data_IF_184153121957
#
_entry.id   IF_184153121957
#
_cell.length_a   1.000
_cell.length_b   1.000
_cell.length_c   1.000
_cell.angle_alpha   90.00
_cell.angle_beta   90.00
_cell.angle_gamma   90.00
#
_symmetry.space_group_name_H-M   'P 1'
#
loop_
_entity.id
_entity.type
_entity.pdbx_description
1 polymer ?
#
# COMPACT_ATOMS: atom_id res chain seq x y z
N UNK A 1 12.35 -2.34 17.56
CA UNK A 1 12.17 -2.57 16.19
C UNK A 1 11.87 -3.80 15.44
N UNK A 2 11.01 -4.15 14.60
CA UNK A 2 11.04 -5.43 13.89
C UNK A 2 11.52 -5.14 12.31
N UNK A 3 12.17 -6.50 12.09
CA UNK A 3 12.97 -6.55 10.95
C UNK A 3 12.25 -8.05 10.73
N UNK A 4 11.98 -8.48 9.51
CA UNK A 4 11.69 -9.18 9.18
C UNK A 4 12.04 -9.36 7.29
N UNK A 5 12.41 -10.88 7.07
CA UNK A 5 13.17 -11.08 5.71
C UNK A 5 12.56 -11.79 5.06
N UNK A 6 11.59 -12.10 3.79
CA UNK A 6 11.41 -12.82 2.60
C UNK A 6 12.10 -12.78 1.55
N UNK A 7 13.10 -13.72 1.24
CA UNK A 7 13.47 -13.96 -0.28
C UNK A 7 13.16 -15.44 -1.04
N UNK A 8 12.44 -15.04 -2.16
CA UNK A 8 12.19 -15.61 -3.09
C UNK A 8 13.10 -16.54 -3.59
N UNK A 9 13.06 -17.74 -4.39
CA UNK A 9 13.73 -18.38 -4.99
C UNK A 9 13.77 -17.94 -6.32
N UNK A 10 15.24 -18.05 -6.62
CA UNK A 10 16.13 -17.91 -7.52
C UNK A 10 16.89 -16.18 -7.71
N UNK A 11 17.43 -16.37 -8.85
CA UNK A 11 18.14 -14.65 -8.74
C UNK A 11 16.75 -13.91 -8.72
N UNK A 12 17.33 -12.76 -7.92
CA UNK A 12 16.57 -11.90 -6.98
C UNK A 12 17.06 -10.48 -8.06
N UNK A 13 15.61 -9.61 -8.42
CA UNK A 13 15.68 -8.90 -9.57
C UNK A 13 15.10 -7.56 -9.05
N UNK A 14 13.98 -8.22 -8.00
CA UNK A 14 14.09 -6.66 -6.91
C UNK A 14 13.97 -6.81 -5.64
N UNK A 15 14.37 -5.94 -4.43
CA UNK A 15 14.49 -5.26 -3.29
C UNK A 15 13.65 -4.75 -3.14
N UNK A 16 12.70 -5.02 -1.83
CA UNK A 16 11.42 -4.16 -1.60
C UNK A 16 11.84 -4.05 -0.11
N UNK A 17 11.47 -2.71 0.38
CA UNK A 17 11.10 -2.71 2.15
C UNK A 17 9.75 -2.05 2.34
N UNK A 18 9.00 -2.54 2.69
CA UNK A 18 7.57 -2.31 3.36
C UNK A 18 8.16 -1.81 4.97
N UNK A 19 8.12 -0.79 5.60
CA UNK A 19 7.99 0.25 6.55
C UNK A 19 6.30 0.58 7.42
N UNK A 20 6.45 0.31 8.30
CA UNK A 20 4.94 0.31 8.96
C UNK A 20 5.14 1.30 10.40
N UNK A 21 4.41 2.58 10.54
CA UNK A 21 3.97 2.54 11.23
C UNK A 21 3.90 1.85 12.77
N UNK A 22 4.85 2.10 13.67
CA UNK A 22 4.32 1.07 15.32
C UNK A 22 3.81 1.43 16.41
N UNK A 23 3.19 2.53 16.75
CA UNK A 23 3.04 3.18 17.70
C UNK A 23 1.98 2.29 18.14
N UNK A 24 2.08 1.95 19.57
CA UNK A 24 0.93 0.37 20.14
C UNK A 24 0.07 1.27 20.98
N UNK A 25 0.35 2.53 21.50
CA UNK A 25 -0.41 3.28 21.66
C UNK A 25 0.30 4.70 21.50
N UNK A 26 -0.76 5.55 21.80
CA UNK A 26 -0.17 7.23 21.15
C UNK A 26 -1.19 8.09 22.30
N UNK A 27 -0.53 8.55 23.01
CA UNK A 27 -1.50 9.50 24.15
C UNK A 27 -1.44 10.80 23.41
N UNK A 28 -0.04 11.05 22.77
CA UNK A 28 0.21 12.64 22.19
C UNK A 28 1.65 12.72 22.81
N UNK A 29 1.96 12.37 23.94
CA UNK A 29 2.92 12.64 24.83
C UNK A 29 2.38 13.65 25.94
N UNK A 30 3.78 14.64 25.72
CA UNK A 30 2.98 16.08 26.30
C UNK A 30 2.39 17.33 25.81
N UNK A 31 2.25 16.88 24.49
CA UNK A 31 0.73 17.55 23.60
C UNK A 31 -0.55 16.54 23.74
N UNK A 32 -0.41 15.81 24.79
CA UNK A 32 -2.04 15.14 25.10
C UNK A 32 -2.95 15.65 24.10
N UNK A 33 -3.35 14.04 23.82
CA UNK A 33 -4.85 14.05 22.70
C UNK A 33 -5.88 14.68 23.52
N UNK A 34 -6.00 15.91 24.05
CA UNK A 34 -7.09 16.57 25.08
C UNK A 34 -8.19 17.11 24.88
N UNK A 35 -7.62 17.75 23.04
CA UNK A 35 -8.88 18.38 22.67
C UNK A 35 -10.28 17.52 22.18
N UNK A 36 -10.74 18.41 21.93
CA UNK A 36 -12.81 17.31 22.12
C UNK A 36 -12.30 16.90 20.03
N UNK A 37 -12.87 15.71 20.08
CA UNK A 37 -12.40 14.83 18.93
C UNK A 37 -11.10 14.16 18.63
N UNK A 38 -10.54 14.07 20.01
CA UNK A 38 -8.84 13.85 19.09
C UNK A 38 -8.79 12.55 19.56
N UNK A 39 -9.70 11.41 19.90
CA UNK A 39 -9.95 10.27 19.89
C UNK A 39 -8.90 9.34 20.49
N UNK A 40 -8.19 9.97 21.56
CA UNK A 40 -7.58 9.20 22.86
C UNK A 40 -7.72 7.95 22.85
N UNK A 41 -8.74 7.65 22.72
CA UNK A 41 -9.37 6.28 22.90
C UNK A 41 -9.40 4.64 22.00
N UNK A 42 -9.25 5.70 20.82
CA UNK A 42 -9.21 4.64 19.51
C UNK A 42 -7.72 4.54 19.01
N UNK A 43 -6.46 5.33 19.90
CA UNK A 43 -5.11 5.26 19.48
C UNK A 43 -4.52 4.00 19.95
N UNK A 44 -5.34 2.70 19.79
CA UNK A 44 -4.29 1.60 20.05
C UNK A 44 -4.45 1.22 18.11
N UNK A 45 -5.00 1.72 17.57
CA UNK A 45 -4.78 1.52 16.22
C UNK A 45 -3.57 2.25 15.37
N UNK A 46 -2.69 3.08 15.96
CA UNK A 46 -1.91 3.69 15.85
C UNK A 46 -0.70 2.83 15.38
N UNK A 47 -0.82 1.86 15.16
CA UNK A 47 -0.17 0.59 14.69
C UNK A 47 -0.34 -0.19 13.42
N UNK A 48 -1.13 0.57 13.35
CA UNK A 48 -2.10 -0.53 12.25
C UNK A 48 -1.83 -0.31 10.91
N UNK A 49 -0.70 0.55 10.04
CA UNK A 49 0.78 0.95 9.43
C UNK A 49 1.86 -0.64 9.67
N UNK A 50 1.88 -1.01 10.83
CA UNK A 50 2.80 -2.23 11.57
C UNK A 50 2.15 -3.49 10.66
N UNK A 51 0.89 -3.08 11.31
CA UNK A 51 -0.17 -4.28 11.16
C UNK A 51 -0.52 -5.04 9.70
N UNK A 52 -0.48 -3.81 8.59
CA UNK A 52 -0.77 -3.95 7.53
C UNK A 52 0.66 -4.62 6.88
N UNK A 53 1.77 -4.45 7.57
CA UNK A 53 2.96 -5.17 6.26
C UNK A 53 3.21 -6.40 7.36
N UNK A 54 2.88 -6.41 8.55
CA UNK A 54 2.98 -7.59 9.11
C UNK A 54 2.22 -8.51 8.47
N UNK A 55 0.86 -8.25 7.78
CA UNK A 55 -0.23 -9.35 7.17
C UNK A 55 0.26 -9.22 5.83
N UNK A 56 1.02 -8.09 4.96
CA UNK A 56 1.25 -8.59 3.70
C UNK A 56 2.62 -9.63 3.71
N UNK A 57 3.43 -9.48 4.92
CA UNK A 57 4.60 -10.37 5.18
C UNK A 57 3.88 -11.94 5.40
N UNK A 58 2.59 -12.19 6.13
CA UNK A 58 1.48 -13.48 5.94
C UNK A 58 1.33 -13.86 4.80
N UNK A 59 0.90 -12.68 3.76
CA UNK A 59 0.40 -13.49 2.42
C UNK A 59 1.95 -13.66 1.80
N UNK A 60 2.67 -13.14 1.30
CA UNK A 60 3.95 -12.92 0.95
C UNK A 60 4.32 -14.24 1.31
N UNK A 61 4.59 -14.51 2.66
CA UNK A 61 5.29 -16.23 2.93
C UNK A 61 4.63 -17.17 2.88
N UNK A 62 3.22 -16.97 2.56
CA UNK A 62 2.28 -18.50 2.17
C UNK A 62 2.82 -18.43 0.27
N UNK A 63 2.42 -17.29 -0.32
CA UNK A 63 2.08 -17.43 -1.46
C UNK A 63 3.59 -17.36 -1.99
N UNK A 64 4.66 -17.10 -1.31
CA UNK A 64 6.27 -17.27 -1.85
C UNK A 64 6.62 -17.23 -2.98
N UNK A 65 6.30 -15.54 -3.50
CA UNK A 65 6.62 -14.71 -5.04
C UNK A 65 8.22 -15.14 -5.51
N UNK A 66 8.42 -15.38 -6.39
CA UNK A 66 10.00 -15.60 -7.58
C UNK A 66 10.75 -14.77 -7.67
N UNK A 67 11.77 -14.33 -7.39
CA UNK A 67 12.83 -13.12 -7.84
C UNK A 67 12.50 -11.69 -7.17
N UNK A 68 11.71 -11.91 -6.10
CA UNK A 68 11.92 -11.14 -4.58
C UNK A 68 12.28 -10.92 -3.86
N UNK A 69 13.11 -9.75 -2.97
CA UNK A 69 13.79 -10.02 -1.64
C UNK A 69 12.55 -8.83 -1.07
N UNK A 70 12.19 -8.66 -0.16
CA UNK A 70 10.71 -8.10 0.56
C UNK A 70 11.64 -7.92 2.02
N UNK A 71 11.87 -6.69 2.64
CA UNK A 71 11.68 -6.47 3.88
C UNK A 71 10.50 -5.63 4.58
N UNK A 72 10.41 -6.33 5.78
CA UNK A 72 9.07 -6.05 6.43
C UNK A 72 9.84 -5.17 8.14
N UNK A 73 9.30 -4.11 8.10
CA UNK A 73 10.27 -3.24 8.64
C UNK A 73 9.04 -2.35 9.33
N UNK A 74 9.43 -2.41 11.22
CA UNK A 74 8.59 -1.01 11.87
C UNK A 74 9.30 -1.30 13.07
N UNK A 75 9.36 0.12 13.23
CA UNK A 75 10.05 0.82 14.46
C UNK A 75 9.10 0.87 15.41
N UNK A 76 8.72 -0.14 16.36
CA UNK A 76 7.52 -0.42 17.39
C UNK A 76 7.82 0.24 18.64
N UNK A 77 6.87 1.34 19.29
CA UNK A 77 7.28 1.69 20.41
C UNK A 77 5.67 2.16 20.75
N UNK A 78 5.33 3.12 22.43
CA UNK A 78 4.64 3.68 22.71
C UNK A 78 4.96 5.32 22.81
N UNK A 79 4.35 5.89 22.80
CA UNK A 79 4.26 7.04 23.44
C UNK A 79 3.06 7.94 23.95
N UNK A 80 3.63 8.19 25.44
CA UNK A 80 3.19 8.41 26.45
C UNK A 80 3.56 9.42 27.34
N UNK A 81 3.10 10.23 28.31
CA UNK A 81 3.54 11.21 29.48
C UNK A 81 4.06 10.31 30.52
N UNK A 82 5.49 11.11 30.46
CA UNK A 82 6.29 10.06 31.94
C UNK A 82 7.57 11.38 32.16
N UNK A 83 7.72 11.08 33.11
CA UNK A 83 9.53 11.83 33.72
C UNK A 83 10.23 12.24 32.69
N UNK A 84 9.97 10.80 32.09
CA UNK A 84 10.70 10.24 30.97
C UNK A 84 10.70 10.66 29.41
N UNK A 85 9.90 11.28 29.31
CA UNK A 85 9.22 11.66 27.85
C UNK A 85 10.34 12.82 27.17
N UNK A 86 10.07 12.41 25.92
CA UNK A 86 11.26 13.55 25.56
C UNK A 86 9.89 15.06 25.45
N UNK A 87 10.47 15.84 24.94
CA UNK A 87 9.54 17.32 25.47
C UNK A 87 9.40 17.94 24.08
N UNK A 88 8.36 19.02 23.71
CA UNK A 88 8.45 20.02 23.07
C UNK A 88 9.32 21.00 23.30
N UNK A 89 10.10 21.03 22.10
CA UNK A 89 11.32 22.19 22.26
C UNK A 89 12.29 21.34 22.04
N UNK A 90 12.67 19.87 22.46
CA UNK A 90 13.77 19.40 22.34
C UNK A 90 14.30 18.81 21.16
N UNK A 91 15.54 19.00 21.12
CA UNK A 91 16.04 18.51 19.59
C UNK A 91 16.85 17.28 19.73
N UNK A 92 16.24 16.70 18.14
CA UNK A 92 16.48 15.23 18.56
C UNK A 92 17.51 14.67 17.69
N UNK A 93 18.47 13.49 17.18
CA UNK A 93 19.41 13.21 16.26
C UNK A 93 19.16 12.34 15.80
N UNK A 94 18.41 12.29 14.60
CA UNK A 94 18.27 10.94 13.70
C UNK A 94 19.83 10.44 13.46
N UNK A 95 19.40 9.22 13.13
CA UNK A 95 20.69 7.97 12.45
C UNK A 95 21.39 8.85 11.38
N UNK A 96 20.48 9.16 10.48
CA UNK A 96 21.46 10.31 9.24
C UNK A 96 22.20 11.34 9.97
N UNK A 97 21.89 11.75 11.01
CA UNK A 97 23.17 12.84 11.61
C UNK A 97 21.87 14.18 11.79
N UNK A 98 20.73 14.10 10.98
CA UNK A 98 20.35 15.37 10.99
C UNK A 98 19.34 15.70 12.55
N UNK A 99 19.35 16.92 12.60
CA UNK A 99 18.76 17.10 14.16
C UNK A 99 17.27 18.04 13.47
N UNK A 100 16.56 17.33 14.60
CA UNK A 100 15.08 17.81 14.42
C UNK A 100 14.54 17.97 15.98
N UNK A 101 14.01 19.98 15.32
CA UNK A 101 13.48 20.31 16.47
C UNK A 101 12.20 19.99 16.81
N UNK A 102 11.65 19.09 17.92
CA UNK A 102 10.24 18.67 18.07
C UNK A 102 9.10 19.55 18.40
N UNK A 103 8.60 20.18 17.36
CA UNK A 103 7.45 21.35 18.16
C UNK A 103 6.00 20.89 18.22
N UNK A 104 6.10 19.52 18.30
CA UNK A 104 4.39 18.94 18.91
C UNK A 104 4.96 17.48 18.75
N UNK A 105 5.10 16.78 20.16
CA UNK A 105 5.33 15.46 20.53
C UNK A 105 3.67 14.32 20.18
N UNK A 106 2.96 14.77 19.95
CA UNK A 106 1.38 14.43 18.86
C UNK A 106 1.84 14.32 17.32
N UNK A 107 3.00 14.34 17.02
CA UNK A 107 3.81 14.40 15.77
C UNK A 107 5.11 13.10 15.90
N UNK A 108 4.89 12.07 16.45
CA UNK A 108 5.99 11.09 16.78
C UNK A 108 6.06 9.61 15.49
N UNK A 109 4.93 10.11 15.08
CA UNK A 109 4.87 9.04 14.04
C UNK A 109 5.80 8.97 12.73
N UNK A 110 6.34 10.41 12.38
CA UNK A 110 7.01 10.69 11.34
C UNK A 110 8.44 10.43 12.19
N UNK A 111 8.66 10.96 13.54
CA UNK A 111 10.22 10.67 13.71
C UNK A 111 10.61 9.10 14.05
N UNK A 112 9.57 8.28 14.26
CA UNK A 112 9.63 7.05 14.47
C UNK A 112 10.20 6.43 13.12
N UNK A 113 9.49 6.54 12.10
CA UNK A 113 9.63 6.36 10.30
C UNK A 113 10.84 7.55 9.95
N UNK A 114 11.25 8.01 10.64
CA UNK A 114 12.65 8.89 10.39
C UNK A 114 14.04 8.20 10.34
N UNK A 115 13.46 7.44 11.17
CA UNK A 115 14.83 6.18 11.32
C UNK A 115 14.85 4.95 10.76
N UNK A 116 13.20 4.47 10.73
CA UNK A 116 12.80 3.40 9.76
C UNK A 116 13.42 3.33 8.73
N UNK A 117 13.14 4.78 7.53
CA UNK A 117 13.27 4.89 6.55
C UNK A 117 15.03 4.93 5.99
N UNK A 118 15.88 5.81 7.19
CA UNK A 118 16.99 5.69 7.03
C UNK A 118 17.37 4.23 6.97
N UNK A 119 17.33 3.25 7.95
CA UNK A 119 17.36 2.07 8.13
C UNK A 119 17.19 1.49 6.81
N UNK A 120 15.97 1.21 6.26
CA UNK A 120 15.44 1.06 4.70
C UNK A 120 16.21 1.57 3.73
N UNK A 121 16.44 2.43 3.70
CA UNK A 121 18.07 2.36 2.93
C UNK A 121 19.28 2.45 2.66
N UNK A 122 19.53 2.16 4.34
CA UNK A 122 20.94 1.33 4.18
C UNK A 122 21.02 0.09 4.05
N UNK A 123 19.71 -0.59 3.56
CA UNK A 123 19.69 -2.11 3.50
C UNK A 123 20.07 -2.01 1.64
N UNK A 124 19.56 -0.66 0.85
CA UNK A 124 20.25 -0.99 -0.12
C UNK A 124 19.01 -1.57 -1.26
N UNK A 125 17.73 -1.26 -0.75
CA UNK A 125 16.66 -1.60 -1.69
C UNK A 125 16.22 -0.61 -2.72
N UNK A 126 15.66 -1.54 -3.69
CA UNK A 126 15.19 -0.46 -4.67
C UNK A 126 13.87 0.38 -4.92
N UNK A 127 12.80 0.35 -4.24
CA UNK A 127 11.52 0.99 -3.46
C UNK A 127 11.28 0.61 -2.29
N UNK A 128 11.47 1.86 -1.20
CA UNK A 128 11.03 2.26 -0.10
C UNK A 128 9.44 2.15 0.05
N UNK A 129 8.36 1.44 0.33
CA UNK A 129 6.63 1.89 0.61
C UNK A 129 6.79 1.91 2.25
N UNK A 130 6.44 2.78 2.13
CA UNK A 130 5.46 3.20 4.49
C UNK A 130 4.24 3.26 4.27
N UNK A 131 3.45 2.76 4.87
CA UNK A 131 2.09 3.15 5.06
C UNK A 131 1.96 3.20 7.26
N UNK A 132 0.89 4.55 6.88
CA UNK A 132 0.88 5.03 8.45
C UNK A 132 -0.38 5.57 9.26
N UNK A 133 -0.61 5.40 10.09
CA UNK A 133 -1.92 6.14 10.72
C UNK A 133 -1.38 7.67 11.01
N UNK A 134 -0.54 8.39 9.97
CA UNK A 134 0.04 9.83 10.08
C UNK A 134 -0.40 10.90 10.68
N UNK A 135 -1.33 11.20 9.74
CA UNK A 135 -2.28 12.75 10.34
C UNK A 135 -3.50 12.39 10.09
N UNK A 136 -4.27 13.02 11.14
CA UNK A 136 -5.86 13.31 11.18
C UNK A 136 -6.51 14.07 10.17
N UNK A 137 -5.65 15.11 9.34
CA UNK A 137 -6.05 15.54 8.15
C UNK A 137 -6.37 14.68 6.91
N UNK A 138 -6.04 13.25 6.75
CA UNK A 138 -6.90 12.40 5.93
C UNK A 138 -8.08 12.59 6.06
N UNK A 139 -8.79 12.61 6.83
CA UNK A 139 -10.39 12.23 7.48
C UNK A 139 -11.01 13.67 6.87
N UNK A 140 -10.69 14.70 6.88
CA UNK A 140 -10.61 15.94 5.97
C UNK A 140 -10.71 16.28 4.75
N UNK A 141 -9.14 15.52 3.85
CA UNK A 141 -9.06 15.34 2.83
C UNK A 141 -9.42 14.67 1.74
N UNK A 142 -9.48 12.93 2.17
CA UNK A 142 -10.04 12.10 1.46
C UNK A 142 -11.28 11.08 2.33
N UNK A 143 -11.40 11.40 3.51
CA UNK A 143 -12.40 10.85 4.24
C UNK A 143 -12.13 9.61 5.21
N UNK A 144 -13.04 8.14 5.35
CA UNK A 144 -12.40 7.41 5.90
C UNK A 144 -12.44 6.12 4.82
N UNK A 145 -12.52 5.80 3.40
CA UNK A 145 -12.67 5.43 2.39
C UNK A 145 -11.44 5.13 1.48
N UNK A 146 -10.87 6.35 1.34
CA UNK A 146 -9.38 6.50 0.35
C UNK A 146 -8.29 6.88 1.05
N UNK A 147 -7.15 5.97 1.03
CA UNK A 147 -6.28 6.13 1.78
C UNK A 147 -5.25 7.32 0.69
N UNK A 148 -4.44 8.30 0.99
CA UNK A 148 -3.66 9.19 0.32
C UNK A 148 -2.48 8.47 -0.24
N UNK A 149 -1.61 8.79 -0.84
CA UNK A 149 -0.14 8.43 -1.48
C UNK A 149 0.71 9.79 -1.98
N UNK A 150 1.67 10.02 -1.85
CA UNK A 150 2.70 10.77 -1.53
C UNK A 150 3.98 9.96 -2.32
N UNK A 151 5.16 10.66 -2.49
CA UNK A 151 6.26 9.71 -3.12
C UNK A 151 7.29 10.96 -3.90
N UNK A 152 8.35 10.85 -4.19
CA UNK A 152 9.67 10.84 -4.69
C UNK A 152 9.69 10.89 -6.40
N UNK A 153 9.16 9.61 -6.33
CA UNK A 153 9.15 8.67 -7.34
C UNK A 153 7.48 8.30 -8.64
N UNK A 154 7.32 9.07 -9.68
CA UNK A 154 5.72 8.70 -10.28
C UNK A 154 5.74 7.69 -10.22
N UNK A 155 6.83 6.81 -10.90
CA UNK A 155 6.52 5.37 -11.36
C UNK A 155 6.30 4.21 -10.13
N UNK A 156 7.29 4.69 -9.22
CA UNK A 156 6.50 4.16 -7.87
C UNK A 156 5.26 3.96 -8.34
N UNK A 157 5.07 5.36 -7.79
CA UNK A 157 3.35 5.89 -7.34
C UNK A 157 2.56 5.20 -7.98
N UNK A 158 2.66 5.43 -9.58
CA UNK A 158 1.66 4.45 -10.24
C UNK A 158 1.48 3.04 -10.05
N UNK A 159 2.94 2.54 -9.61
CA UNK A 159 2.72 1.29 -9.27
C UNK A 159 2.02 1.10 -8.04
N UNK A 160 1.79 1.70 -7.12
CA UNK A 160 0.85 1.63 -6.09
C UNK A 160 -0.57 2.02 -6.33
N UNK A 161 -0.77 2.79 -7.33
CA UNK A 161 -2.36 2.83 -7.86
C UNK A 161 -2.62 2.00 -8.62
N UNK A 162 -2.29 0.93 -9.28
CA UNK A 162 -2.11 0.12 -10.29
C UNK A 162 -2.53 -1.07 -9.07
N UNK A 163 -1.74 -1.27 -8.13
CA UNK A 163 -1.88 -2.33 -6.93
C UNK A 163 -3.49 -1.79 -5.98
N UNK A 164 -3.52 -0.46 -6.10
CA UNK A 164 -4.88 -0.11 -5.32
C UNK A 164 -5.96 -0.83 -6.35
N UNK A 165 -5.91 -0.43 -8.06
CA UNK A 165 -7.42 -1.14 -8.40
C UNK A 165 -7.13 -2.82 -8.66
N UNK A 166 -5.81 -2.90 -8.33
CA UNK A 166 -6.06 -4.88 -8.33
C UNK A 166 -6.55 -5.23 -6.95
N UNK A 167 -6.28 -4.56 -5.82
CA UNK A 167 -6.89 -4.79 -4.64
C UNK A 167 -8.51 -4.56 -4.07
N UNK A 168 -8.29 -4.01 -5.06
CA UNK A 168 -9.77 -3.14 -4.24
C UNK A 168 -9.78 -2.53 -2.50
N UNK A 169 -8.27 -2.03 -2.47
CA UNK A 169 -8.25 -1.12 -1.24
C UNK A 169 -7.77 0.63 -2.02
N UNK A 170 -8.84 1.15 -1.65
CA UNK A 170 -8.61 2.89 -2.93
C UNK A 170 -7.97 3.57 -2.35
N UNK A 171 -6.75 3.94 -3.21
CA UNK A 171 -5.73 5.10 -2.84
C UNK A 171 -6.39 6.38 -3.94
N UNK A 172 -5.45 7.47 -3.15
CA UNK A 172 -5.26 8.87 -4.62
C UNK A 172 -4.08 9.21 -4.73
N UNK A 173 -3.50 9.71 -5.42
CA UNK A 173 -2.26 10.62 -5.61
C UNK A 173 -2.13 11.98 -5.15
N UNK A 174 -1.90 12.14 -3.91
CA UNK A 174 -2.04 13.50 -3.31
C UNK A 174 0.12 13.91 -2.99
N UNK A 175 0.01 15.62 -3.49
CA UNK A 175 1.00 15.87 -4.21
C UNK A 175 2.07 16.29 -3.22
N UNK A 176 3.24 16.17 -2.87
CA UNK A 176 4.95 17.26 -2.21
C UNK A 176 4.73 18.34 -2.89
N UNK A 177 3.89 19.29 -1.96
CA UNK A 177 4.26 21.04 -2.51
C UNK A 177 5.54 21.15 -1.98
N UNK A 178 6.69 21.98 -3.14
CA UNK A 178 7.80 21.77 -2.57
C UNK A 178 7.79 23.20 -1.42
N UNK A 179 7.07 24.01 -2.27
CA UNK A 179 6.89 25.36 -1.70
C UNK A 179 6.73 25.50 0.03
N UNK A 180 6.07 24.44 0.42
CA UNK A 180 6.00 24.11 1.66
C UNK A 180 6.91 23.62 2.36
N UNK A 181 8.04 23.45 2.04
CA UNK A 181 9.49 23.10 2.62
C UNK A 181 9.71 24.09 3.80
N UNK A 182 9.54 25.36 3.25
CA UNK A 182 9.92 26.61 4.46
C UNK A 182 8.81 26.03 5.95
N UNK A 183 7.60 25.67 5.71
CA UNK A 183 7.23 25.07 7.19
C UNK A 183 7.68 24.32 7.98
N UNK A 184 8.72 23.45 7.38
CA UNK A 184 9.32 22.69 8.35
C UNK A 184 11.01 22.72 8.44
N UNK A 185 10.96 24.38 8.38
CA UNK A 185 12.46 24.90 8.80
C UNK A 185 12.40 25.34 10.05
N UNK A 186 13.40 25.02 10.90
CA UNK A 186 14.19 24.88 12.01
C UNK A 186 14.95 26.51 12.69
N UNK A 187 15.18 27.06 13.40
CA UNK A 187 16.31 28.16 13.60
C UNK A 187 17.18 27.55 14.52
N UNK A 188 17.47 26.70 15.22
CA UNK A 188 18.21 26.08 16.06
C UNK A 188 18.69 24.52 15.74
N UNK A 189 17.57 23.52 14.85
CA UNK A 189 17.89 22.56 14.14
C UNK A 189 17.91 22.36 12.56
N UNK A 190 18.37 21.24 11.99
CA UNK A 190 18.36 21.50 10.46
C UNK A 190 17.04 21.23 10.38
N UNK A 191 15.77 20.73 11.42
CA UNK A 191 14.09 20.93 10.78
C UNK A 191 13.18 20.60 11.22
N UNK A 192 12.28 21.21 11.96
CA UNK A 192 11.07 20.88 12.67
C UNK A 192 10.14 19.85 12.30
N UNK A 193 10.36 19.21 12.98
CA UNK A 193 9.29 17.64 13.15
C UNK A 193 7.23 18.46 12.65
N UNK A 194 6.89 19.24 13.08
CA UNK A 194 5.91 19.57 12.52
C UNK A 194 5.64 21.23 12.33
N UNK A 195 4.49 22.03 12.20
CA UNK A 195 4.42 23.56 12.32
C UNK A 195 3.32 23.28 12.37
N UNK A 196 2.86 24.82 12.78
CA UNK A 196 1.25 25.31 13.22
C UNK A 196 0.89 26.49 11.88
N UNK A 197 1.96 26.70 11.15
CA UNK A 197 1.64 27.96 9.88
C UNK A 197 1.06 27.33 9.07
N UNK A 198 0.96 26.07 8.78
CA UNK A 198 0.69 25.12 7.59
C UNK A 198 -0.51 24.43 8.19
N UNK A 199 -1.68 24.38 7.29
CA UNK A 199 -3.24 23.33 7.60
C UNK A 199 -2.92 22.38 6.68
N UNK A 200 -2.15 22.12 6.23
CA UNK A 200 -1.42 21.11 5.26
C UNK A 200 -0.59 19.80 6.22
N UNK A 201 -1.01 19.19 7.30
CA UNK A 201 -0.16 18.71 7.71
C UNK A 201 0.01 17.39 7.04
N UNK A 202 -0.53 16.22 6.06
CA UNK A 202 -0.45 15.32 5.69
C UNK A 202 0.85 15.51 4.68
N UNK A 203 0.79 16.82 3.47
CA UNK A 203 1.80 17.03 2.62
C UNK A 203 3.06 17.80 3.66
N UNK A 204 3.03 18.27 4.89
CA UNK A 204 3.61 18.90 5.53
C UNK A 204 4.51 17.28 6.32
N UNK A 205 3.93 16.59 6.63
CA UNK A 205 4.28 14.89 7.34
C UNK A 205 4.76 14.04 5.90
N UNK A 206 4.95 14.17 4.72
CA UNK A 206 5.20 13.92 3.49
C UNK A 206 6.52 14.44 3.05
N UNK A 207 6.76 15.86 3.12
CA UNK A 207 8.17 16.47 3.05
C UNK A 207 9.07 16.57 4.45
N UNK A 208 8.19 16.26 5.44
CA UNK A 208 9.64 15.64 6.54
C UNK A 208 10.02 14.64 5.88
N UNK A 209 9.46 13.50 5.69
CA UNK A 209 9.53 12.17 5.59
C UNK A 209 10.26 11.87 4.29
N UNK A 210 10.45 12.62 3.45
CA UNK A 210 11.06 12.51 2.25
C UNK A 210 12.59 13.29 2.14
N UNK A 211 12.78 13.82 3.60
CA UNK A 211 14.23 14.31 4.14
C UNK A 211 15.02 13.23 4.66
N UNK A 212 14.81 12.15 5.19
CA UNK A 212 14.79 10.77 5.44
C UNK A 212 15.34 9.70 4.49
N UNK A 213 15.46 10.10 3.23
CA UNK A 213 15.44 9.63 1.80
C UNK A 213 16.11 10.23 1.19
N UNK A 214 17.52 9.28 0.71
CA UNK A 214 18.11 10.30 -0.43
C UNK A 214 18.20 9.75 -1.60
N UNK A 215 17.95 8.84 -2.01
CA UNK A 215 18.66 8.74 -3.44
C UNK A 215 17.05 7.45 -3.90
N UNK A 216 16.89 6.60 -3.11
CA UNK A 216 15.96 5.50 -3.37
C UNK A 216 14.21 5.90 -3.66
N UNK A 217 13.59 5.25 -4.53
CA UNK A 217 12.56 5.38 -5.03
C UNK A 217 11.51 5.05 -3.85
N UNK A 218 10.99 6.09 -3.37
CA UNK A 218 9.89 6.04 -2.09
C UNK A 218 8.17 6.58 -2.25
N UNK A 219 7.60 6.01 -1.84
CA UNK A 219 6.39 6.53 -1.28
C UNK A 219 5.92 5.99 -0.13
N UNK A 220 4.71 7.21 0.27
CA UNK A 220 4.09 7.62 1.59
C UNK A 220 2.90 6.87 1.38
N UNK A 221 2.34 6.13 2.21
CA UNK A 221 0.61 6.24 2.30
C UNK A 221 0.23 5.82 3.56
N UNK A 222 -0.48 7.68 3.93
CA UNK A 222 -1.31 7.81 4.58
C UNK A 222 -2.70 6.88 5.06
N UNK A 223 -2.56 6.36 6.12
CA UNK A 223 -3.90 5.44 6.48
C UNK A 223 -4.96 6.09 7.43
N UNK A 224 -4.53 7.12 8.19
CA UNK A 224 -5.11 7.68 9.66
C UNK A 224 -7.11 7.59 8.80
N UNK A 225 -7.16 8.04 8.17
CA UNK A 225 -8.87 7.61 7.60
C UNK A 225 -9.16 6.64 6.94
N UNK A 226 -8.61 5.85 6.60
CA UNK A 226 -9.06 4.29 5.81
C UNK A 226 -8.88 3.13 7.02
N UNK A 227 -7.75 3.48 7.98
CA UNK A 227 -7.87 2.34 8.57
C UNK A 227 -8.81 1.40 9.66
N UNK A 228 -9.52 2.27 10.33
CA UNK A 228 -10.66 2.58 11.17
C UNK A 228 -11.92 1.88 10.39
N UNK A 229 -12.83 1.38 10.98
CA UNK A 229 -14.20 1.63 10.49
C UNK A 229 -15.15 2.45 11.95
N UNK A 230 -15.22 3.27 11.82
CA UNK A 230 -15.08 4.34 12.98
C UNK A 230 -16.94 3.71 13.46
N UNK A 231 -18.28 3.45 12.70
CA UNK A 231 -19.71 3.07 12.82
C UNK A 231 -19.53 1.65 13.83
N UNK A 232 -18.72 0.50 13.21
CA UNK A 232 -18.69 -0.66 13.77
C UNK A 232 -17.18 -0.97 14.46
N UNK A 233 -17.05 0.27 15.45
CA UNK A 233 -15.28 0.20 16.08
C UNK A 233 -14.88 -1.05 15.46
N UNK A 234 -14.22 -1.61 14.58
CA UNK A 234 -13.04 -2.63 13.99
C UNK A 234 -12.13 -1.93 12.95
N UNK A 235 -10.86 -2.65 13.19
CA UNK A 235 -9.90 -2.10 12.00
C UNK A 235 -10.26 -2.70 10.80
N UNK A 236 -10.23 -2.63 9.47
CA UNK A 236 -10.01 -2.74 8.80
C UNK A 236 -8.92 -3.56 7.89
N UNK A 237 -8.27 -3.68 8.48
CA UNK A 237 -7.04 -4.24 7.95
C UNK A 237 -6.06 -3.80 6.75
N UNK A 238 -6.41 -2.55 6.20
CA UNK A 238 -6.10 -1.65 5.19
C UNK A 238 -4.74 -1.69 5.19
N UNK A 239 -4.33 -2.47 3.23
CA UNK A 239 -2.88 -2.10 3.33
C UNK A 239 -2.66 -3.35 2.77
N UNK A 240 -2.94 -4.60 3.55
CA UNK A 240 -2.68 -5.36 3.49
C UNK A 240 -2.87 -6.21 1.59
N UNK A 241 -3.61 -6.29 1.57
CA UNK A 241 -3.97 -6.81 0.02
C UNK A 241 -3.38 -5.79 -0.86
N UNK A 242 -3.30 -4.09 -0.60
CA UNK A 242 -2.31 -3.25 -1.21
C UNK A 242 -0.89 -3.49 -1.95
N UNK A 243 -0.55 -3.66 -0.42
CA UNK A 243 0.90 -4.29 -0.60
C UNK A 243 1.07 -5.70 -0.78
N UNK A 244 0.50 -6.58 -0.46
CA UNK A 244 0.56 -7.99 -1.22
C UNK A 244 0.38 -8.03 -2.85
N UNK A 245 -0.46 -7.14 -2.98
CA UNK A 245 -0.86 -7.07 -4.59
C UNK A 245 0.25 -5.75 -5.72
N UNK A 246 1.50 -5.40 -4.68
CA UNK A 246 2.17 -4.36 -5.38
C UNK A 246 2.91 -4.79 -6.75
N UNK A 247 2.47 -4.00 -7.87
CA UNK A 247 3.26 -4.68 -8.91
C UNK A 247 4.65 -5.16 -8.87
N UNK A 248 5.80 -4.37 -8.32
CA UNK A 248 7.26 -5.39 -7.98
C UNK A 248 7.44 -6.55 -7.25
N UNK A 249 6.26 -7.37 -6.67
CA UNK A 249 5.82 -8.59 -5.99
C UNK A 249 5.32 -9.22 -7.27
N UNK A 250 4.77 -8.82 -8.04
CA UNK A 250 4.55 -9.37 -9.62
C UNK A 250 4.06 -10.72 -9.40
N UNK A 251 3.15 -11.31 -8.43
CA UNK A 251 2.84 -12.97 -8.82
C UNK A 251 2.13 -12.75 -10.20
N UNK A 252 2.99 -13.58 -11.30
CA UNK A 252 1.83 -13.96 -12.44
C UNK A 252 1.47 -12.88 -13.38
N UNK A 253 2.68 -12.42 -14.38
CA UNK A 253 2.38 -12.54 -15.69
C UNK A 253 3.49 -12.25 -16.98
N UNK A 254 4.70 -13.24 -17.13
CA UNK A 254 5.45 -13.65 -17.69
C UNK A 254 5.27 -14.64 -18.13
N UNK A 255 5.20 -15.55 -17.30
CA UNK A 255 4.99 -17.09 -17.39
C UNK A 255 4.36 -18.00 -17.77
N UNK A 256 3.45 -17.71 -17.19
CA UNK A 256 1.96 -18.47 -17.47
C UNK A 256 1.89 -18.45 -19.15
N UNK A 257 1.54 -17.08 -19.99
CA UNK A 257 1.08 -17.52 -21.54
C UNK A 257 2.62 -17.94 -22.03
N UNK A 258 3.83 -17.43 -21.84
CA UNK A 258 5.06 -17.91 -22.43
C UNK A 258 5.44 -19.39 -22.28
N UNK A 259 5.13 -19.58 -20.92
CA UNK A 259 5.30 -21.23 -20.55
C UNK A 259 4.27 -22.05 -21.06
N UNK A 260 2.97 -21.54 -21.89
CA UNK A 260 1.96 -22.40 -22.59
C UNK A 260 2.94 -23.55 -23.77
N UNK A 261 2.96 -24.00 -23.68
CA UNK A 261 2.66 -25.09 -24.78
C UNK A 261 1.66 -24.50 -25.97
N UNK A 262 2.25 -24.50 -27.12
CA UNK A 262 1.69 -23.55 -28.49
C UNK A 262 0.13 -24.34 -28.53
N UNK A 263 -0.09 -25.31 -28.15
CA UNK A 263 -1.80 -25.83 -27.95
C UNK A 263 -2.21 -24.78 -26.96
N UNK A 264 -1.74 -24.73 -25.68
CA UNK A 264 -2.22 -23.93 -24.34
C UNK A 264 -2.20 -22.88 -24.94
N UNK A 265 -0.98 -22.07 -25.39
CA UNK A 265 -1.46 -21.04 -26.06
C UNK A 265 -2.67 -20.83 -27.09
N UNK A 266 -2.91 -21.37 -28.01
CA UNK A 266 -4.23 -21.44 -28.84
C UNK A 266 -5.48 -21.35 -27.99
N UNK A 267 -5.61 -22.47 -27.11
CA UNK A 267 -6.96 -22.31 -26.18
C UNK A 267 -6.99 -21.43 -25.25
N UNK A 268 -6.03 -20.55 -24.60
CA UNK A 268 -5.57 -19.18 -23.54
C UNK A 268 -6.64 -18.22 -24.82
N UNK A 269 -5.92 -17.87 -25.69
CA UNK A 269 -6.78 -17.26 -26.96
C UNK A 269 -7.89 -16.73 -27.47
N UNK A 270 -8.64 -19.09 -26.95
CA UNK A 270 -9.89 -18.90 -27.98
C UNK A 270 -10.72 -18.45 -26.58
N UNK A 271 -10.45 -18.65 -25.29
CA UNK A 271 -11.54 -18.93 -24.23
C UNK A 271 -10.91 -17.69 -23.08
N UNK A 272 -10.04 -17.39 -22.53
CA UNK A 272 -9.60 -17.22 -21.96
C UNK A 272 -9.70 -15.37 -22.03
N UNK A 273 -9.15 -15.20 -23.18
CA UNK A 273 -8.85 -13.43 -23.38
C UNK A 273 -9.67 -12.87 -24.25
N UNK A 274 -10.80 -13.80 -24.70
CA UNK A 274 -12.41 -12.80 -24.85
C UNK A 274 -12.92 -12.28 -22.89
N UNK A 275 -12.36 -13.16 -22.62
CA UNK A 275 -12.92 -12.85 -20.86
C UNK A 275 -12.80 -11.69 -20.32
N UNK A 276 -10.96 -11.76 -20.63
CA UNK A 276 -9.50 -11.03 -19.90
C UNK A 276 -10.17 -9.06 -20.79
N UNK A 277 -10.72 -9.00 -22.07
CA UNK A 277 -11.25 -8.33 -22.90
C UNK A 277 -12.35 -7.51 -22.21
N UNK A 278 -13.30 -7.94 -21.95
CA UNK A 278 -14.64 -7.78 -21.37
C UNK A 278 -14.73 -7.04 -20.47
N UNK A 279 -13.56 -7.62 -19.08
CA UNK A 279 -13.30 -7.24 -17.98
C UNK A 279 -12.64 -6.03 -17.39
N UNK A 280 -12.15 -5.64 -18.36
CA UNK A 280 -11.15 -4.42 -18.44
C UNK A 280 -9.80 -5.08 -17.10
N UNK A 281 -9.32 -6.45 -17.56
CA UNK A 281 -8.08 -6.80 -16.12
C UNK A 281 -7.05 -6.41 -16.83
N UNK A 282 -6.15 -6.00 -16.37
CA UNK A 282 -4.55 -5.72 -16.54
C UNK A 282 -4.12 -5.20 -18.39
N UNK A 283 -4.03 -3.90 -18.51
CA UNK A 283 -4.08 -3.03 -20.02
C UNK A 283 -2.39 -3.68 -20.61
N UNK A 284 -2.05 -4.02 -19.78
CA UNK A 284 -0.26 -4.52 -20.04
C UNK A 284 -0.62 -6.23 -20.39
N UNK A 285 -1.05 -6.80 -20.22
CA UNK A 285 -1.51 -8.44 -20.68
C UNK A 285 -2.15 -8.28 -22.24
N UNK A 286 -3.25 -7.21 -22.35
CA UNK A 286 -3.89 -7.01 -23.38
C UNK A 286 -2.88 -6.43 -24.48
N UNK A 287 -1.76 -5.20 -24.28
CA UNK A 287 -0.57 -5.04 -25.05
C UNK A 287 0.24 -5.90 -25.50
N UNK A 288 0.55 -6.79 -24.53
CA UNK A 288 1.68 -8.39 -24.75
C UNK A 288 0.60 -8.81 -26.28
N UNK A 289 -0.94 -9.06 -25.67
CA UNK A 289 -1.31 -10.01 -26.29
C UNK A 289 -1.46 -10.00 -28.10
N UNK A 290 -1.88 -8.21 -28.07
CA UNK A 290 -2.53 -7.84 -29.58
C UNK A 290 -1.48 -6.95 -30.74
N UNK A 291 -0.24 -7.01 -30.21
CA UNK A 291 0.51 -6.16 -30.94
C UNK A 291 -0.02 -5.62 -32.02
N UNK A 292 -0.93 -4.97 -32.17
CA UNK A 292 -1.64 -3.47 -32.69
C UNK A 292 -3.25 -3.08 -32.15
N UNK A 293 -3.09 -1.57 -32.25
CA UNK A 293 -3.96 -0.69 -32.37
C UNK A 293 -5.39 -1.39 -31.22
N UNK A 294 -5.96 -0.66 -30.36
CA UNK A 294 -6.89 -1.16 -29.11
C UNK A 294 -8.37 -0.40 -29.24
N UNK A 295 -8.70 0.57 -31.18
CA UNK A 295 -9.31 0.69 -31.29
C UNK A 295 -10.72 -0.01 -32.22
N UNK A 296 -9.92 -1.31 -31.79
CA UNK A 296 -11.42 -2.22 -32.93
C UNK A 296 -12.11 -3.03 -32.06
N UNK A 297 -11.73 -2.57 -31.05
CA UNK A 297 -12.38 -4.03 -29.80
C UNK A 297 -13.88 -3.68 -28.68
N UNK A 298 -13.92 -2.37 -29.38
CA UNK A 298 -15.39 -1.62 -28.77
C UNK A 298 -16.38 -1.87 -29.36
N UNK A 299 -15.95 -1.88 -30.50
CA UNK A 299 -17.52 -2.18 -31.54
C UNK A 299 -18.27 -3.58 -31.06
N UNK A 300 -17.00 -4.97 -30.75
CA UNK A 300 -17.54 -6.18 -30.29
C UNK A 300 -18.53 -6.84 -29.12
N UNK A 301 -18.25 -5.36 -28.14
CA UNK A 301 -18.60 -5.20 -26.79
C UNK A 301 -20.65 -4.94 -27.20
N UNK A 302 -20.95 -5.13 -28.20
CA UNK A 302 -22.65 -4.75 -28.26
C UNK A 302 -23.37 -5.85 -28.99
N UNK A 303 -22.86 -6.94 -29.30
CA UNK A 303 -23.74 -8.41 -29.60
C UNK A 303 -23.32 -9.55 -29.27
N UNK A 304 -23.34 -10.06 -28.04
CA UNK A 304 -24.07 -11.89 -27.95
C UNK A 304 -24.16 -12.16 -26.50
N UNK A 305 -25.15 -12.72 -26.48
CA UNK A 305 -25.20 -13.71 -25.44
C UNK A 305 -24.32 -15.47 -25.85
N UNK A 306 -23.52 -15.20 -24.89
CA UNK A 306 -22.59 -16.50 -24.89
C UNK A 306 -23.06 -17.14 -23.85
N UNK A 307 -23.69 -17.95 -23.35
CA UNK A 307 -23.92 -18.72 -22.18
C UNK A 307 -22.70 -20.06 -22.28
N UNK A 308 -21.75 -19.50 -21.68
CA UNK A 308 -20.81 -20.24 -21.65
C UNK A 308 -20.58 -21.48 -20.33
N UNK A 309 -20.19 -22.76 -20.51
CA UNK A 309 -20.40 -24.12 -19.92
C UNK A 309 -19.25 -23.58 -18.63
N UNK A 310 -19.54 -23.04 -17.52
CA UNK A 310 -18.55 -22.90 -16.57
C UNK A 310 -17.86 -23.97 -16.04
N UNK A 311 -18.41 -25.28 -16.31
CA UNK A 311 -18.00 -26.28 -15.52
C UNK A 311 -16.80 -26.79 -16.49
N UNK A 312 -16.95 -26.30 -17.58
CA UNK A 312 -15.62 -26.73 -18.82
C UNK A 312 -14.62 -25.93 -18.31
N UNK A 313 -14.54 -24.90 -18.57
CA UNK A 313 -13.99 -23.67 -17.95
C UNK A 313 -13.25 -24.24 -16.30
N UNK A 314 -13.67 -24.34 -15.63
CA UNK A 314 -13.10 -25.15 -14.24
C UNK A 314 -12.91 -25.86 -14.55
N UNK A 315 -13.25 -27.39 -15.72
CA UNK A 315 -12.39 -28.70 -15.89
C UNK A 315 -10.84 -28.59 -16.33
N UNK A 316 -10.82 -27.37 -17.24
CA UNK A 316 -9.79 -26.90 -18.03
C UNK A 316 -8.64 -26.21 -17.08
N UNK A 317 -8.68 -25.51 -16.42
CA UNK A 317 -7.93 -24.66 -15.40
C UNK A 317 -7.73 -25.96 -14.70
N UNK A 318 -8.67 -26.66 -14.03
CA UNK A 318 -8.24 -27.50 -13.13
C UNK A 318 -6.77 -28.74 -13.42
N UNK A 319 -7.37 -29.14 -14.84
CA UNK A 319 -6.29 -29.65 -15.93
C UNK A 319 -4.95 -29.05 -15.97
N UNK A 320 -5.29 -27.90 -16.10
CA UNK A 320 -3.64 -27.07 -16.41
C UNK A 320 -3.11 -26.19 -15.18
N UNK A 321 -3.34 -26.69 -14.04
CA UNK A 321 -2.70 -26.14 -13.09
C UNK A 321 -3.62 -24.53 -12.51
N UNK A 322 -4.17 -24.07 -13.29
CA UNK A 322 -4.64 -22.55 -13.55
C UNK A 322 -5.81 -22.06 -12.68
N UNK A 323 -6.23 -23.10 -11.45
CA UNK A 323 -7.03 -22.28 -10.84
C UNK A 323 -6.93 -21.36 -9.80
N UNK A 324 -6.24 -20.98 -9.79
CA UNK A 324 -6.23 -19.10 -9.19
C UNK A 324 -6.59 -18.35 -9.94
N UNK A 325 -6.77 -18.27 -11.29
CA UNK A 325 -7.40 -17.41 -12.34
C UNK A 325 -8.91 -17.50 -12.05
N UNK A 326 -9.30 -18.54 -11.63
CA UNK A 326 -11.11 -18.86 -11.75
C UNK A 326 -11.02 -18.79 -10.12
N UNK A 327 -10.94 -18.17 -9.52
CA UNK A 327 -12.09 -17.66 -8.19
C UNK A 327 -13.35 -16.93 -8.18
N UNK A 328 -14.09 -17.59 -9.09
CA UNK A 328 -15.32 -17.41 -9.35
C UNK A 328 -16.17 -17.69 -7.94
N UNK A 329 -16.31 -17.37 -7.30
CA UNK A 329 -17.10 -17.65 -5.83
C UNK A 329 -18.07 -16.75 -5.67
N UNK A 330 -18.56 -15.92 -6.53
CA UNK A 330 -19.56 -15.70 -6.91
C UNK A 330 -20.68 -16.31 -6.40
N UNK A 331 -21.61 -16.64 -5.73
CA UNK A 331 -22.29 -17.36 -4.87
C UNK A 331 -24.24 -16.90 -5.24
N UNK A 332 -24.09 -15.78 -5.97
CA UNK A 332 -24.79 -15.14 -6.10
C UNK A 332 -25.52 -15.20 -7.58
N UNK A 333 -26.06 -16.65 -7.84
CA UNK A 333 -26.86 -16.21 -9.31
C UNK A 333 -27.24 -18.36 -9.00
N UNK A 334 -28.02 -18.69 -7.94
CA UNK A 334 -28.79 -19.60 -6.97
C UNK A 334 -30.24 -18.84 -7.02
N UNK A 335 -30.41 -19.42 -7.72
CA UNK A 335 -31.85 -19.36 -7.73
C UNK A 335 -32.74 -20.54 -8.74
N UNK A 336 -33.30 -21.53 -7.58
CA UNK A 336 -33.07 -22.68 -7.90
C UNK A 336 -35.13 -22.70 -7.41
N UNK A 337 -35.40 -23.14 -9.12
CA UNK A 337 -37.24 -23.81 -8.96
C UNK A 337 -38.20 -22.89 -9.46
N UNK A 338 -38.94 -22.87 -10.61
CA UNK A 338 -39.67 -24.12 -10.57
C UNK A 338 -39.68 -23.98 -12.26
N UNK A 339 -40.61 -25.24 -12.43
CA UNK A 339 -40.94 -25.63 -14.04
C UNK A 339 -41.95 -25.47 -13.44
N UNK A 340 -43.14 -25.60 -14.42
CA UNK A 340 -44.96 -26.07 -14.92
C UNK A 340 -45.76 -25.61 -13.87
N UNK A 341 -46.71 -24.93 -13.98
CA UNK A 341 -48.00 -24.74 -15.08
C UNK A 341 -48.15 -24.03 -15.71
#
# INVERSE_FOLDING_TARGET
FIHLTYKGKGEIKKKIAFVGKGITFDAGGYNLKAGPGSMIELMKFDMSGCAAVLGSAYCIGTIKPEHVEVHFLSAVCENMISQNAYRPGDIVTASNGKTIEVGNTDAEGRLTLADALVYAEKIGVDHIVDIATLTGAMLFSLGTSYAGVFGNDEKLINKILASSKSSSEPVWWLPIIKEYKKFISSRCADMNNTTTNSKASSIIASLFLNEFVQSTSWAHIDIAGAAWIFNDSKPKGFGVRLLSEYKSIDLFNDNIYNGLTRKGKNKFKKYILPYLKLNACNLELLKLLDGENIQSSKKAMSKNNLKYNINKLKRVANENNVSLLLNLNDTHLLDTKKKGS
#
